data_IF_008757290440
#
_entry.id   IF_008757290440
#
_cell.length_a   1.000
_cell.length_b   1.000
_cell.length_c   1.000
_cell.angle_alpha   90.00
_cell.angle_beta   90.00
_cell.angle_gamma   90.00
#
_symmetry.space_group_name_H-M   'P 1'
#
loop_
_entity.id
_entity.type
_entity.pdbx_description
1 polymer ?
#
# COMPACT_ATOMS: atom_id res chain seq x y z
N UNK A 1 -16.60 19.88 7.54
CA UNK A 1 -15.14 19.30 7.18
C UNK A 1 -14.72 20.06 5.77
N UNK A 2 -13.66 20.55 5.21
CA UNK A 2 -12.99 20.74 4.33
C UNK A 2 -12.63 19.85 2.95
N UNK A 3 -13.24 20.32 1.74
CA UNK A 3 -13.12 19.43 0.26
C UNK A 3 -11.40 19.35 0.45
N UNK A 4 -10.74 19.87 1.08
CA UNK A 4 -9.04 19.36 0.74
C UNK A 4 -8.96 18.61 1.82
N UNK A 5 -9.55 18.37 3.19
CA UNK A 5 -9.47 17.26 3.73
C UNK A 5 -9.72 16.13 3.66
N UNK A 6 -11.68 16.00 2.99
CA UNK A 6 -12.06 15.14 2.51
C UNK A 6 -11.21 14.29 1.09
N UNK A 7 -10.47 15.36 0.37
CA UNK A 7 -10.13 14.41 -0.80
C UNK A 7 -8.71 13.57 -0.28
N UNK A 8 -7.78 14.51 1.00
CA UNK A 8 -6.83 13.43 1.25
C UNK A 8 -6.98 12.25 2.34
N UNK A 9 -8.28 12.57 3.03
CA UNK A 9 -8.89 11.06 3.06
C UNK A 9 -9.30 10.09 2.31
N UNK A 10 -9.86 10.80 1.47
CA UNK A 10 -10.09 9.64 0.49
C UNK A 10 -8.48 9.16 -0.50
N UNK A 11 -7.72 9.85 -0.59
CA UNK A 11 -6.59 9.11 -1.07
C UNK A 11 -5.60 8.62 -0.06
N UNK A 12 -5.71 8.63 1.13
CA UNK A 12 -5.45 7.34 2.11
C UNK A 12 -5.50 6.22 2.36
N UNK A 13 -7.48 5.86 1.88
CA UNK A 13 -8.38 4.97 2.56
C UNK A 13 -8.03 4.08 1.09
N UNK A 14 -8.41 4.76 0.06
CA UNK A 14 -8.11 4.20 -1.21
C UNK A 14 -7.41 3.00 -1.51
N UNK A 15 -6.06 3.36 -0.96
CA UNK A 15 -4.77 2.75 -0.57
C UNK A 15 -5.35 1.13 -0.42
N UNK A 16 -5.33 1.07 0.99
CA UNK A 16 -6.21 0.04 2.03
C UNK A 16 -7.57 -0.56 0.99
N UNK A 17 -8.37 -0.27 0.66
CA UNK A 17 -9.62 -0.22 0.19
C UNK A 17 -8.98 -1.05 -1.27
N UNK A 18 -8.32 -0.26 -1.60
CA UNK A 18 -8.06 -0.81 -3.24
C UNK A 18 -7.33 -2.29 -3.03
N UNK A 19 -6.19 -2.31 -2.04
CA UNK A 19 -5.02 -3.01 -1.86
C UNK A 19 -6.34 -4.80 -1.30
N UNK A 20 -6.88 -4.48 -0.67
CA UNK A 20 -8.18 -5.48 -0.03
C UNK A 20 -8.92 -6.24 -1.50
N UNK A 21 -9.08 -5.12 -2.13
CA UNK A 21 -9.98 -5.68 -3.20
C UNK A 21 -9.36 -6.57 -4.30
N UNK A 22 -8.13 -6.38 -4.14
CA UNK A 22 -7.33 -7.13 -5.19
C UNK A 22 -6.93 -8.33 -4.33
N UNK A 23 -6.48 -8.43 -3.01
CA UNK A 23 -6.22 -9.24 -2.03
C UNK A 23 -7.03 -10.21 -2.54
N UNK A 24 -8.93 -10.43 -2.25
CA UNK A 24 -9.52 -11.17 -1.58
C UNK A 24 -9.74 -11.86 -3.23
N UNK A 25 -9.97 -11.61 -4.08
CA UNK A 25 -9.85 -12.43 -5.47
C UNK A 25 -8.23 -12.99 -5.83
N UNK A 26 -7.52 -12.13 -5.33
CA UNK A 26 -5.79 -12.75 -5.64
C UNK A 26 -6.26 -14.35 -4.22
N UNK A 27 -6.64 -14.40 -3.34
CA UNK A 27 -6.89 -15.31 -2.05
C UNK A 27 -7.40 -16.30 -3.38
N UNK A 28 -8.98 -15.99 -3.32
CA UNK A 28 -9.79 -17.04 -3.99
C UNK A 28 -9.59 -17.97 -5.15
N UNK A 29 -9.10 -16.93 -6.16
CA UNK A 29 -8.37 -17.72 -7.20
C UNK A 29 -6.97 -18.70 -7.28
N UNK A 30 -6.05 -17.96 -6.05
CA UNK A 30 -4.61 -17.99 -6.41
C UNK A 30 -4.45 -18.91 -5.12
N UNK A 31 -4.01 -20.21 -4.98
CA UNK A 31 -3.87 -20.82 -4.09
C UNK A 31 -2.39 -20.39 -3.28
N UNK A 32 -2.15 -19.90 -2.25
CA UNK A 32 -0.72 -19.25 -1.42
C UNK A 32 -0.30 -20.25 -1.06
N UNK A 33 1.04 -19.90 -2.05
CA UNK A 33 2.25 -20.79 -2.29
C UNK A 33 3.62 -19.68 -2.11
N UNK A 34 4.48 -20.34 -2.14
CA UNK A 34 5.90 -19.44 -1.56
C UNK A 34 5.69 -17.92 -3.15
N UNK A 35 5.23 -18.57 -4.20
CA UNK A 35 6.08 -17.66 -5.79
C UNK A 35 4.80 -17.03 -5.19
N UNK A 36 3.41 -17.07 -5.25
CA UNK A 36 2.40 -16.60 -4.96
C UNK A 36 2.49 -15.34 -4.57
N UNK A 37 3.12 -15.76 -2.86
CA UNK A 37 3.12 -14.59 -1.64
C UNK A 37 4.07 -14.18 -2.30
N UNK A 38 5.06 -14.51 -2.53
CA UNK A 38 6.13 -13.49 -2.80
C UNK A 38 5.63 -11.96 -4.28
N UNK A 39 4.85 -12.77 -5.41
CA UNK A 39 4.65 -11.91 -6.43
C UNK A 39 3.53 -10.62 -5.90
N UNK A 40 2.55 -11.23 -4.63
CA UNK A 40 1.68 -10.54 -4.18
C UNK A 40 2.04 -9.23 -3.37
N UNK A 41 2.76 -9.46 -2.70
CA UNK A 41 3.53 -8.85 -1.37
C UNK A 41 4.75 -7.81 -1.88
N UNK A 42 5.66 -8.19 -2.73
CA UNK A 42 6.79 -7.70 -3.20
C UNK A 42 6.43 -6.84 -4.89
N UNK A 43 5.17 -7.47 -5.65
CA UNK A 43 5.10 -7.03 -7.09
C UNK A 43 4.23 -6.02 -6.98
N UNK A 44 2.82 -6.71 -6.39
CA UNK A 44 1.54 -5.99 -6.35
C UNK A 44 1.03 -5.19 -5.47
N UNK A 45 1.53 -5.70 -4.25
CA UNK A 45 1.49 -4.34 -3.30
C UNK A 45 1.93 -3.20 -3.13
N UNK A 46 3.43 -2.93 -3.39
CA UNK A 46 3.80 -1.51 -3.50
C UNK A 46 3.62 -0.90 -5.51
N UNK A 47 3.14 -1.82 -6.26
CA UNK A 47 3.15 -1.06 -7.56
C UNK A 47 0.96 -0.37 -7.07
N UNK A 48 0.43 -0.82 -6.46
CA UNK A 48 -0.88 -0.91 -6.05
C UNK A 48 -0.89 0.32 -5.18
N UNK A 49 0.36 0.49 -3.78
CA UNK A 49 0.07 1.13 -3.11
C UNK A 49 0.60 2.84 -3.66
N UNK A 50 1.44 3.10 -5.05
CA UNK A 50 1.71 3.53 -5.57
C UNK A 50 1.06 4.54 -6.68
N UNK A 51 -0.13 3.30 -7.29
CA UNK A 51 -0.73 3.45 -8.58
C UNK A 51 -2.08 3.82 -8.09
N UNK A 52 -2.92 3.68 -7.20
CA UNK A 52 -4.07 3.90 -5.77
C UNK A 52 -4.58 5.26 -5.99
N UNK A 53 -3.48 6.47 -5.18
CA UNK A 53 -3.66 7.32 -5.19
C UNK A 53 -4.38 8.45 -5.96
N UNK A 54 -3.18 8.17 -7.29
CA UNK A 54 -3.30 8.80 -8.76
C UNK A 54 -5.02 8.73 -8.70
N UNK A 55 -5.76 8.07 -8.83
CA UNK A 55 -6.96 7.96 -9.56
C UNK A 55 -7.86 9.03 -8.56
N UNK A 56 -7.47 9.63 -7.42
CA UNK A 56 -8.20 10.44 -6.73
C UNK A 56 -7.96 11.76 -7.04
N UNK A 57 -8.88 12.48 -7.92
CA UNK A 57 -8.29 13.82 -8.65
C UNK A 57 -8.52 15.27 -8.02
N UNK A 58 -7.16 16.20 -7.79
CA UNK A 58 -7.13 17.05 -7.15
C UNK A 58 -6.47 16.72 -5.64
N UNK A 59 -5.85 15.96 -5.76
CA UNK A 59 -4.70 15.59 -4.40
C UNK A 59 -3.16 16.39 -4.95
N UNK A 60 -2.40 16.88 -4.33
CA UNK A 60 -1.24 17.48 -4.04
C UNK A 60 -0.34 16.61 -3.38
N UNK A 61 -0.83 15.61 -2.56
CA UNK A 61 0.31 15.03 -1.58
C UNK A 61 0.50 13.11 -1.72
N UNK A 62 -0.10 12.66 -3.00
CA UNK A 62 0.35 11.80 -2.80
C UNK A 62 0.88 10.52 -2.37
N UNK A 63 2.22 11.08 -2.15
CA UNK A 63 3.66 10.63 -1.56
C UNK A 63 2.74 9.69 -0.12
N UNK A 64 2.44 10.98 1.10
CA UNK A 64 2.08 10.62 2.17
C UNK A 64 1.02 9.54 2.32
N UNK A 65 0.08 9.13 1.05
CA UNK A 65 -1.18 8.80 1.03
C UNK A 65 -0.67 7.71 0.77
N UNK A 66 0.11 7.19 -0.22
CA UNK A 66 0.72 5.87 -0.74
C UNK A 66 1.18 5.17 0.81
N UNK A 67 2.16 6.57 1.41
CA UNK A 67 2.62 5.17 2.61
C UNK A 67 1.90 4.93 3.92
N UNK A 68 1.46 6.17 4.09
CA UNK A 68 0.06 5.96 5.29
C UNK A 68 -0.88 5.08 4.53
N UNK A 69 -1.48 4.94 3.80
CA UNK A 69 -2.52 4.00 3.50
C UNK A 69 -1.60 2.50 3.34
N UNK A 70 -0.58 2.21 2.74
CA UNK A 70 -0.04 0.96 3.33
C UNK A 70 0.37 0.49 4.36
N UNK A 71 0.74 1.39 5.48
CA UNK A 71 1.15 1.04 6.89
C UNK A 71 -0.31 0.42 7.38
N UNK A 72 -1.10 1.43 6.82
CA UNK A 72 -2.36 0.92 7.74
C UNK A 72 -2.82 -0.43 6.99
N UNK A 73 -3.06 -1.01 5.63
CA UNK A 73 -3.23 -2.27 5.12
C UNK A 73 -2.42 -3.21 5.89
N UNK A 74 -0.98 -2.98 6.13
CA UNK A 74 -0.01 -4.19 6.85
C UNK A 74 -0.74 -4.00 8.10
N UNK A 75 -0.69 -2.83 8.63
CA UNK A 75 -1.78 -3.14 10.05
C UNK A 75 -2.91 -3.74 10.14
N UNK A 76 -3.62 -3.40 9.37
CA UNK A 76 -5.19 -4.51 9.16
C UNK A 76 -4.51 -6.09 9.21
N UNK A 77 -3.71 -6.55 8.23
CA UNK A 77 -3.15 -7.87 7.51
C UNK A 77 -2.51 -8.10 8.66
N UNK A 78 -1.35 -7.39 9.60
CA UNK A 78 -1.32 -8.32 10.89
C UNK A 78 -1.97 -8.75 11.63
N UNK A 79 -3.32 -7.85 12.12
CA UNK A 79 -4.45 -8.37 12.94
C UNK A 79 -4.88 -9.56 12.15
N UNK A 80 -5.37 -9.59 10.90
CA UNK A 80 -6.24 -10.48 10.36
C UNK A 80 -5.48 -11.56 10.88
N UNK A 81 -4.37 -12.01 10.03
CA UNK A 81 -3.57 -13.02 10.11
C UNK A 81 -2.76 -13.58 11.39
N UNK A 82 -3.00 -12.87 12.22
CA UNK A 82 -2.14 -12.97 13.84
C UNK A 82 -2.03 -13.72 13.95
N UNK A 83 -3.13 -15.07 14.05
CA UNK A 83 -3.34 -16.07 14.56
C UNK A 83 -2.64 -17.05 13.93
N UNK A 84 -1.89 -17.09 12.85
CA UNK A 84 -0.95 -17.63 11.97
C UNK A 84 0.66 -17.53 11.85
N UNK A 85 1.02 -16.82 12.99
CA UNK A 85 2.49 -15.84 13.29
C UNK A 85 3.82 -16.75 12.78
N UNK A 86 3.46 -18.15 12.77
CA UNK A 86 4.55 -19.15 12.83
C UNK A 86 4.24 -19.93 11.50
N UNK A 87 4.04 -19.72 10.26
CA UNK A 87 3.71 -19.48 9.11
C UNK A 87 4.50 -18.78 8.43
N UNK A 88 5.40 -19.46 6.79
CA UNK A 88 6.78 -19.19 6.38
C UNK A 88 5.50 -18.01 5.34
N UNK A 89 4.48 -18.01 5.13
CA UNK A 89 3.99 -16.46 4.34
C UNK A 89 3.51 -15.15 5.43
N UNK A 90 3.20 -15.51 6.83
CA UNK A 90 3.72 -14.58 7.58
C UNK A 90 4.68 -13.60 8.02
N UNK A 91 5.80 -14.58 7.89
CA UNK A 91 6.82 -13.88 7.72
C UNK A 91 7.47 -13.47 6.44
N UNK A 92 6.99 -13.62 5.19
CA UNK A 92 7.07 -13.13 3.77
C UNK A 92 6.36 -12.16 3.99
N UNK A 93 5.39 -12.11 4.43
CA UNK A 93 4.17 -10.53 4.88
C UNK A 93 5.09 -9.61 5.34
N UNK A 94 5.30 -9.93 6.36
CA UNK A 94 6.39 -9.06 7.46
C UNK A 94 7.69 -8.38 7.08
N UNK A 95 8.67 -9.25 6.15
CA UNK A 95 9.38 -8.57 5.57
C UNK A 95 9.02 -8.20 4.37
N UNK A 96 8.04 -8.59 3.61
CA UNK A 96 7.68 -7.46 2.28
C UNK A 96 7.21 -6.08 2.97
N UNK A 97 6.38 -6.23 4.36
CA UNK A 97 6.80 -4.77 4.65
C UNK A 97 7.50 -4.10 5.18
N UNK A 98 8.19 -4.18 5.59
CA UNK A 98 9.73 -3.50 5.89
C UNK A 98 10.33 -2.68 4.55
N UNK A 99 10.43 -4.02 3.57
CA UNK A 99 10.86 -3.18 1.89
C UNK A 99 10.11 -2.45 1.84
N UNK A 100 8.80 -2.93 1.20
CA UNK A 100 7.72 -1.76 0.60
C UNK A 100 7.46 -0.40 0.96
N UNK A 101 7.53 -0.31 2.61
CA UNK A 101 7.35 0.87 2.83
C UNK A 101 9.04 1.14 2.83
N UNK A 102 9.87 1.06 2.83
CA UNK A 102 10.90 2.14 2.19
C UNK A 102 11.01 1.96 0.69
N UNK A 103 10.68 1.07 0.01
CA UNK A 103 10.73 1.25 -1.59
C UNK A 103 10.13 2.38 -2.05
N UNK A 104 8.64 2.21 -0.87
CA UNK A 104 7.18 3.05 -1.49
C UNK A 104 7.77 4.51 -1.39
N UNK A 105 8.03 4.73 -0.03
CA UNK A 105 8.99 5.97 0.49
C UNK A 105 9.77 6.46 -0.46
N UNK A 106 10.98 5.88 -0.65
CA UNK A 106 12.08 6.31 -1.77
C UNK A 106 11.73 6.49 -2.93
N UNK A 107 10.48 5.74 -3.74
CA UNK A 107 10.13 6.08 -5.27
C UNK A 107 8.99 7.52 -4.60
N UNK A 108 8.21 7.76 -4.33
CA UNK A 108 7.10 8.72 -3.82
C UNK A 108 8.24 10.23 -2.71
N UNK A 109 9.62 10.07 -2.61
CA UNK A 109 10.29 11.18 -2.35
C UNK A 109 11.11 11.65 -3.79
N UNK A 110 11.05 10.44 -4.48
CA UNK A 110 11.67 10.66 -5.73
C UNK A 110 11.14 11.35 -6.37
N UNK A 111 9.67 11.00 -7.20
CA UNK A 111 8.62 11.86 -7.82
C UNK A 111 8.15 12.80 -7.06
N UNK A 112 8.98 13.82 -6.43
CA UNK A 112 7.93 14.79 -5.58
C UNK A 112 8.31 16.07 -6.93
N UNK A 113 7.39 16.38 -7.05
CA UNK A 113 7.08 17.32 -8.67
C UNK A 113 8.15 18.61 -7.93
N UNK A 114 9.16 18.55 -8.49
CA UNK A 114 10.13 20.24 -8.52
C UNK A 114 9.00 21.57 -8.61
N UNK A 115 8.15 21.41 -8.21
CA UNK A 115 7.75 22.84 -7.95
C UNK A 115 7.65 23.48 -6.35
N UNK A 116 8.80 22.89 -5.44
CA UNK A 116 8.69 23.56 -4.32
C UNK A 116 10.09 24.27 -4.51
N UNK A 117 11.27 23.80 -5.05
CA UNK A 117 12.41 24.36 -4.96
C UNK A 117 12.42 25.75 -5.98
N UNK A 118 11.42 26.58 -5.99
CA UNK A 118 11.35 27.59 -6.39
C UNK A 118 10.39 28.49 -5.29
N UNK A 119 10.95 28.89 -3.70
CA UNK A 119 10.20 29.62 -2.76
C UNK A 119 11.15 30.02 -2.15
#
# INVERSE_FOLDING_TARGET
MDKKSLNTLKGTLIVPAGLAIVLAPFSLWMEWNGMTAIFFWFMLTPGLALYLPTLVPGNKSHWAESVTGLIIFYAFMVFMIYQQFQTDLFSVMLVSCVINVILVSVIAWMNKPAAQSQH
#
